data_IF_450698121594
#
_entry.id   IF_450698121594
#
_cell.length_a   1.000
_cell.length_b   1.000
_cell.length_c   1.000
_cell.angle_alpha   90.00
_cell.angle_beta   90.00
_cell.angle_gamma   90.00
#
_symmetry.space_group_name_H-M   'P 1'
#
loop_
_entity.id
_entity.type
_entity.pdbx_description
1 polymer ?
#
# COMPACT_ATOMS: atom_id res chain seq x y z
N UNK A 1 43.47 4.66 -97.07
CA UNK A 1 43.27 6.15 -96.99
C UNK A 1 41.73 6.20 -96.13
N UNK A 2 41.30 6.91 -95.55
CA UNK A 2 42.13 8.01 -94.15
C UNK A 2 41.82 7.50 -92.98
N UNK A 3 42.48 8.08 -92.12
CA UNK A 3 43.59 9.04 -91.58
C UNK A 3 43.01 9.96 -91.52
N UNK A 4 41.91 10.39 -90.08
CA UNK A 4 42.11 11.83 -89.60
C UNK A 4 42.03 11.23 -87.83
N UNK A 5 42.90 11.38 -86.58
CA UNK A 5 43.91 12.30 -86.34
C UNK A 5 43.55 13.40 -85.23
N UNK A 6 42.98 14.09 -84.26
CA UNK A 6 42.87 15.24 -83.58
C UNK A 6 41.88 15.70 -83.41
N UNK A 7 41.54 16.30 -82.61
CA UNK A 7 42.25 17.07 -81.13
C UNK A 7 41.55 16.98 -79.65
N UNK A 8 42.61 17.16 -79.09
CA UNK A 8 42.44 17.17 -77.72
C UNK A 8 41.97 18.96 -77.36
N UNK A 9 41.18 19.12 -76.10
CA UNK A 9 40.32 20.51 -75.69
C UNK A 9 39.80 20.75 -74.93
N UNK A 10 40.39 20.61 -73.59
CA UNK A 10 40.45 21.96 -72.72
C UNK A 10 39.16 22.69 -72.69
N UNK A 11 38.09 22.26 -71.31
CA UNK A 11 37.88 23.06 -70.75
C UNK A 11 37.89 22.71 -69.08
N UNK A 12 38.84 22.78 -68.49
CA UNK A 12 39.18 22.85 -67.28
C UNK A 12 38.02 23.26 -66.18
N UNK A 13 36.85 23.87 -66.64
CA UNK A 13 35.75 24.47 -66.14
C UNK A 13 36.03 24.54 -64.24
N UNK A 14 36.21 25.90 -63.78
CA UNK A 14 36.52 25.52 -62.37
C UNK A 14 35.49 26.13 -61.58
N UNK A 15 36.01 24.53 -60.41
CA UNK A 15 34.65 24.36 -59.47
C UNK A 15 35.03 25.64 -58.66
N UNK A 16 33.63 26.09 -58.26
CA UNK A 16 34.14 26.91 -56.81
C UNK A 16 34.32 26.21 -55.68
N UNK A 17 35.38 26.74 -55.12
CA UNK A 17 35.83 26.04 -53.81
C UNK A 17 34.16 26.35 -53.04
N UNK A 18 34.51 24.52 -52.26
CA UNK A 18 33.00 24.02 -51.70
C UNK A 18 33.14 25.04 -50.32
N UNK A 19 32.48 25.59 -50.12
CA UNK A 19 32.39 26.41 -48.71
C UNK A 19 32.52 25.55 -47.24
N UNK A 20 33.56 26.32 -46.66
CA UNK A 20 34.32 25.97 -45.68
C UNK A 20 33.30 24.82 -44.57
N UNK A 21 33.12 23.82 -44.13
CA UNK A 21 32.26 23.60 -43.11
C UNK A 21 31.64 24.43 -42.24
N UNK A 22 31.11 24.98 -41.77
CA UNK A 22 30.32 26.01 -40.98
C UNK A 22 31.01 25.41 -39.74
N UNK A 23 31.53 26.19 -38.60
CA UNK A 23 32.30 25.56 -37.71
C UNK A 23 30.91 24.59 -36.65
N UNK A 24 30.74 23.70 -36.32
CA UNK A 24 30.29 22.74 -35.43
C UNK A 24 29.75 23.41 -33.97
N UNK A 25 28.71 24.00 -33.77
CA UNK A 25 28.53 24.62 -32.43
C UNK A 25 28.95 23.24 -31.56
N UNK A 26 29.71 23.90 -30.42
CA UNK A 26 29.73 23.14 -29.11
C UNK A 26 28.80 21.86 -28.60
N UNK A 27 29.41 21.33 -28.27
CA UNK A 27 28.90 19.80 -27.69
C UNK A 27 27.51 20.21 -26.70
N UNK A 28 27.74 20.98 -25.97
CA UNK A 28 26.93 21.04 -24.91
C UNK A 28 25.39 21.82 -25.45
N UNK A 29 25.32 22.33 -26.62
CA UNK A 29 24.47 23.46 -27.30
C UNK A 29 23.35 22.00 -27.95
N UNK A 30 23.93 20.98 -27.86
CA UNK A 30 23.50 19.96 -28.96
C UNK A 30 22.74 19.06 -27.69
N UNK A 31 23.21 19.14 -26.42
CA UNK A 31 22.18 18.36 -25.48
C UNK A 31 21.48 19.53 -25.05
N UNK A 32 21.64 21.00 -24.87
CA UNK A 32 20.52 21.59 -24.36
C UNK A 32 18.89 21.62 -25.73
N UNK A 33 19.61 21.55 -26.60
CA UNK A 33 18.79 21.63 -27.71
C UNK A 33 17.91 19.99 -27.60
N UNK A 34 18.62 19.12 -27.72
CA UNK A 34 17.58 17.91 -27.27
C UNK A 34 16.94 17.54 -26.11
N UNK A 35 17.55 18.25 -25.26
CA UNK A 35 16.67 18.42 -23.80
C UNK A 35 15.15 19.17 -24.11
N UNK A 36 15.04 20.30 -24.93
CA UNK A 36 14.36 20.95 -25.27
C UNK A 36 13.23 20.56 -25.82
N UNK A 37 13.99 19.85 -27.07
CA UNK A 37 12.73 18.75 -28.07
C UNK A 37 12.16 17.52 -26.69
N UNK A 38 12.81 17.15 -26.07
CA UNK A 38 12.14 16.31 -25.03
C UNK A 38 11.33 16.96 -24.24
N UNK A 39 11.78 17.79 -23.72
CA UNK A 39 10.49 19.04 -22.77
C UNK A 39 8.83 19.17 -23.87
N UNK A 40 9.29 19.58 -25.15
CA UNK A 40 8.34 20.23 -26.24
C UNK A 40 7.28 18.66 -26.68
N UNK A 41 7.87 17.83 -27.08
CA UNK A 41 7.58 16.10 -27.20
C UNK A 41 6.30 15.74 -26.13
N UNK A 42 6.95 15.66 -24.64
CA UNK A 42 6.33 15.73 -23.16
C UNK A 42 5.11 16.87 -23.07
N UNK A 43 5.13 18.00 -23.22
CA UNK A 43 4.09 18.35 -23.08
C UNK A 43 2.89 17.90 -24.01
N UNK A 44 3.17 17.95 -25.35
CA UNK A 44 2.75 17.88 -26.99
C UNK A 44 1.49 16.59 -26.33
N UNK A 45 2.48 15.26 -25.59
CA UNK A 45 1.78 13.91 -25.22
C UNK A 45 0.71 14.19 -24.18
N UNK A 46 1.40 15.11 -23.46
CA UNK A 46 0.41 15.91 -21.82
C UNK A 46 -0.85 16.29 -22.43
N UNK A 47 -0.50 17.30 -23.66
CA UNK A 47 -2.01 17.83 -24.22
C UNK A 47 -2.59 16.90 -25.09
N UNK A 48 -2.30 16.28 -25.78
CA UNK A 48 -3.41 14.82 -26.43
C UNK A 48 -3.76 13.79 -25.47
N UNK A 49 -2.88 13.98 -23.93
CA UNK A 49 -3.82 12.58 -23.35
C UNK A 49 -4.19 12.96 -21.89
N UNK A 50 -5.03 13.81 -22.05
CA UNK A 50 -5.43 14.72 -21.48
C UNK A 50 -7.51 14.52 -22.19
N UNK A 51 -8.21 13.48 -21.57
CA UNK A 51 -9.55 12.99 -21.89
C UNK A 51 -9.92 14.19 -22.61
N UNK A 52 -10.58 14.88 -23.49
CA UNK A 52 -11.41 15.65 -23.65
C UNK A 52 -12.94 15.26 -23.05
N UNK A 53 -12.73 16.58 -22.35
CA UNK A 53 -13.96 16.29 -20.71
C UNK A 53 -15.12 15.93 -21.82
N UNK A 54 -15.85 15.01 -21.87
CA UNK A 54 -16.68 14.68 -22.21
C UNK A 54 -17.83 15.51 -21.53
N UNK A 55 -18.34 16.55 -22.05
CA UNK A 55 -19.59 17.48 -21.36
C UNK A 55 -20.46 16.43 -20.20
N UNK A 56 -20.61 16.75 -19.46
CA UNK A 56 -21.61 16.07 -18.87
C UNK A 56 -22.87 16.39 -19.19
N UNK A 57 -23.77 14.62 -19.39
CA UNK A 57 -24.52 14.66 -20.18
C UNK A 57 -26.28 15.74 -19.50
N UNK A 58 -26.69 16.63 -20.43
CA UNK A 58 -27.80 17.54 -19.64
C UNK A 58 -28.60 16.18 -18.60
N UNK A 59 -28.67 17.12 -17.35
CA UNK A 59 -29.50 16.61 -16.40
C UNK A 59 -30.77 15.98 -17.07
N UNK A 60 -31.34 14.63 -16.84
CA UNK A 60 -32.61 14.77 -17.39
C UNK A 60 -34.10 15.36 -16.94
N UNK A 61 -34.97 15.94 -17.74
CA UNK A 61 -35.68 16.48 -17.49
C UNK A 61 -36.51 16.41 -15.76
N UNK A 62 -36.54 17.19 -14.77
CA UNK A 62 -36.51 17.09 -13.84
C UNK A 62 -38.65 16.53 -13.46
N UNK A 63 -38.96 15.42 -13.86
CA UNK A 63 -40.40 15.14 -13.51
C UNK A 63 -40.11 15.81 -11.99
N UNK A 64 -41.51 16.27 -11.84
CA UNK A 64 -41.89 16.94 -10.72
C UNK A 64 -42.51 16.27 -9.73
N UNK A 65 -41.76 14.94 -9.34
CA UNK A 65 -42.28 14.47 -8.46
C UNK A 65 -42.63 15.29 -7.14
N UNK A 66 -43.62 15.46 -6.58
CA UNK A 66 -43.83 16.15 -5.47
C UNK A 66 -43.20 15.49 -4.16
N UNK A 67 -42.37 16.24 -3.51
CA UNK A 67 -41.58 15.47 -2.28
C UNK A 67 -42.76 15.76 -1.34
N UNK A 68 -43.81 15.02 -1.44
CA UNK A 68 -44.57 14.86 0.24
C UNK A 68 -43.52 14.35 1.27
N UNK A 69 -43.38 14.90 2.53
CA UNK A 69 -42.43 14.12 3.25
C UNK A 69 -42.57 12.93 3.38
N UNK A 70 -41.57 11.97 3.41
CA UNK A 70 -41.59 10.75 3.65
C UNK A 70 -42.44 10.48 5.54
N UNK A 71 -43.67 9.94 5.41
CA UNK A 71 -43.97 9.26 6.66
C UNK A 71 -42.72 9.17 7.36
N UNK A 72 -42.20 9.26 8.86
CA UNK A 72 -41.42 8.61 9.91
C UNK A 72 -41.31 7.20 9.54
N UNK A 73 -40.78 6.62 8.89
CA UNK A 73 -40.23 5.05 8.82
C UNK A 73 -40.49 5.05 10.29
N UNK A 74 -41.21 3.45 10.38
CA UNK A 74 -41.49 2.87 12.16
C UNK A 74 -40.29 2.91 12.30
N UNK A 75 -40.25 3.58 13.84
CA UNK A 75 -38.55 3.20 14.61
C UNK A 75 -38.46 1.87 15.10
N UNK A 76 -38.06 1.17 14.54
CA UNK A 76 -37.37 -0.34 14.72
C UNK A 76 -37.08 0.01 16.65
N UNK A 77 -37.70 -0.76 17.52
CA UNK A 77 -37.54 -0.59 18.79
C UNK A 77 -35.74 -0.65 18.73
N UNK A 78 -35.24 -0.60 19.52
CA UNK A 78 -33.63 -1.48 20.17
C UNK A 78 -34.13 -2.49 20.34
N UNK A 79 -34.53 -3.80 19.92
CA UNK A 79 -34.22 -5.04 20.33
C UNK A 79 -33.02 -5.40 20.36
N UNK A 80 -32.08 -4.73 21.30
CA UNK A 80 -31.02 -5.19 21.85
C UNK A 80 -31.17 -6.68 22.51
N UNK A 81 -30.73 -7.61 21.33
CA UNK A 81 -30.99 -8.86 21.17
C UNK A 81 -29.72 -9.56 22.44
N UNK A 82 -30.17 -9.53 23.70
CA UNK A 82 -29.08 -9.55 24.77
C UNK A 82 -29.22 -11.11 24.57
N UNK A 83 -28.29 -11.70 23.94
CA UNK A 83 -27.72 -13.01 23.56
C UNK A 83 -27.84 -13.58 24.63
N UNK A 84 -28.64 -14.73 24.57
CA UNK A 84 -28.53 -15.63 26.17
C UNK A 84 -27.38 -16.48 26.00
N UNK A 85 -26.99 -16.39 27.22
CA UNK A 85 -25.35 -17.13 27.73
C UNK A 85 -24.83 -18.44 26.60
N UNK A 86 -26.02 -19.20 26.47
CA UNK A 86 -26.15 -20.68 25.73
C UNK A 86 -25.66 -20.20 24.15
N UNK A 87 -26.31 -19.03 23.91
CA UNK A 87 -26.74 -18.71 22.57
C UNK A 87 -24.46 -17.80 22.00
N UNK A 88 -24.02 -17.20 23.44
CA UNK A 88 -22.91 -16.63 23.04
C UNK A 88 -22.06 -18.06 23.21
N UNK A 89 -22.02 -18.83 23.90
CA UNK A 89 -21.26 -19.53 23.62
C UNK A 89 -20.82 -20.77 22.21
N UNK A 90 -22.31 -20.46 21.83
CA UNK A 90 -22.44 -21.26 20.50
C UNK A 90 -21.76 -20.51 19.60
N UNK A 91 -21.88 -18.73 19.48
CA UNK A 91 -21.01 -17.82 18.66
C UNK A 91 -19.61 -17.74 19.14
N UNK A 92 -19.24 -17.69 19.93
CA UNK A 92 -17.69 -17.75 20.32
C UNK A 92 -17.26 -18.97 19.06
N UNK A 93 -17.60 -20.20 19.25
CA UNK A 93 -17.00 -21.09 18.85
C UNK A 93 -16.86 -20.75 17.16
N UNK A 94 -18.18 -20.54 16.63
CA UNK A 94 -18.52 -20.10 15.04
C UNK A 94 -17.32 -19.07 14.96
N UNK A 95 -17.47 -17.85 15.83
CA UNK A 95 -16.44 -16.90 15.30
C UNK A 95 -14.90 -16.89 15.59
N UNK A 96 -14.32 -18.50 16.18
CA UNK A 96 -13.42 -18.86 16.48
C UNK A 96 -12.64 -19.14 15.44
N UNK A 97 -13.80 -20.20 14.97
CA UNK A 97 -13.46 -20.68 13.40
C UNK A 97 -13.40 -19.78 12.09
N UNK A 98 -14.32 -18.89 12.20
CA UNK A 98 -14.17 -17.76 11.17
C UNK A 98 -12.66 -17.04 11.15
N UNK A 99 -12.63 -16.36 12.35
CA UNK A 99 -11.21 -16.03 12.92
C UNK A 99 -10.33 -16.10 12.48
N UNK A 100 -10.13 -18.11 12.51
CA UNK A 100 -8.94 -18.42 12.12
C UNK A 100 -9.01 -18.98 10.82
N UNK A 101 -9.78 -19.18 10.33
CA UNK A 101 -9.62 -18.95 8.97
C UNK A 101 -9.57 -17.73 8.08
N UNK A 102 -9.00 -16.38 8.66
CA UNK A 102 -8.62 -15.21 7.88
C UNK A 102 -10.21 -14.40 8.24
N UNK A 103 -10.78 -14.42 8.03
CA UNK A 103 -12.20 -13.53 7.97
C UNK A 103 -12.24 -12.40 8.90
N UNK A 104 -12.23 -11.26 7.97
CA UNK A 104 -12.36 -10.11 8.30
C UNK A 104 -13.24 -9.63 9.49
N UNK A 105 -13.14 -8.69 10.46
CA UNK A 105 -13.76 -8.64 11.57
C UNK A 105 -15.47 -8.59 11.20
N UNK A 106 -15.41 -7.30 9.45
CA UNK A 106 -16.88 -7.22 8.90
C UNK A 106 -17.30 -8.50 8.78
N UNK A 107 -16.49 -9.32 8.03
CA UNK A 107 -17.18 -10.31 6.93
C UNK A 107 -18.09 -11.18 8.19
N UNK A 108 -17.14 -11.30 9.78
CA UNK A 108 -17.64 -11.96 10.75
C UNK A 108 -18.79 -11.55 11.22
N UNK A 109 -19.15 -9.72 11.23
CA UNK A 109 -20.30 -9.19 11.50
C UNK A 109 -21.76 -9.62 10.30
N UNK A 110 -21.06 -9.43 9.30
CA UNK A 110 -22.33 -9.97 8.48
C UNK A 110 -22.56 -11.35 8.42
N UNK A 111 -21.82 -12.29 8.80
CA UNK A 111 -21.81 -14.16 8.86
C UNK A 111 -23.01 -13.94 10.32
N UNK A 112 -22.86 -13.02 11.29
CA UNK A 112 -23.73 -13.21 12.09
C UNK A 112 -24.48 -12.61 12.11
N UNK A 113 -25.39 -11.70 11.25
CA UNK A 113 -26.20 -10.60 11.12
C UNK A 113 -26.06 -9.26 12.26
N UNK A 114 -24.89 -8.96 12.48
CA UNK A 114 -24.72 -7.92 13.71
C UNK A 114 -24.01 -6.97 12.94
N UNK A 115 -23.77 -5.70 13.34
CA UNK A 115 -22.70 -4.53 13.30
C UNK A 115 -21.16 -4.45 13.48
N UNK A 116 -19.86 -3.99 13.24
CA UNK A 116 -18.16 -3.96 13.77
C UNK A 116 -18.56 -3.60 14.67
N UNK A 117 -19.26 -2.62 15.27
CA UNK A 117 -19.56 -1.73 16.85
C UNK A 117 -20.04 -2.79 17.75
N UNK A 118 -20.76 -3.43 17.25
CA UNK A 118 -21.78 -4.62 18.61
C UNK A 118 -20.51 -5.64 18.60
N UNK A 119 -19.58 -6.24 17.98
CA UNK A 119 -18.26 -7.05 18.09
C UNK A 119 -17.81 -6.70 18.93
N UNK A 120 -17.27 -5.50 18.39
CA UNK A 120 -16.32 -4.48 19.59
C UNK A 120 -16.58 -4.09 21.04
N UNK A 121 -18.07 -3.95 21.06
CA UNK A 121 -18.54 -3.73 22.20
C UNK A 121 -18.63 -5.13 23.02
N UNK A 122 -19.00 -5.80 22.37
CA UNK A 122 -18.86 -7.59 22.97
C UNK A 122 -17.41 -8.05 23.32
N UNK A 123 -16.69 -7.57 22.57
CA UNK A 123 -15.30 -7.93 22.60
C UNK A 123 -14.23 -6.89 24.11
N UNK A 124 -14.80 -5.83 24.20
CA UNK A 124 -14.56 -4.91 25.65
C UNK A 124 -15.15 -5.63 26.85
N UNK A 125 -16.54 -6.30 26.38
CA UNK A 125 -17.20 -6.91 27.49
C UNK A 125 -17.05 -7.84 28.00
N UNK A 126 -16.33 -8.93 27.15
CA UNK A 126 -15.95 -10.47 27.48
C UNK A 126 -14.14 -10.86 27.07
N UNK A 127 -13.53 -10.96 27.61
CA UNK A 127 -12.37 -11.45 26.99
C UNK A 127 -12.20 -12.54 26.43
N UNK A 128 -12.88 -13.23 26.65
CA UNK A 128 -13.00 -14.99 26.11
C UNK A 128 -13.82 -14.68 24.44
N UNK A 129 -14.16 -13.82 24.65
CA UNK A 129 -14.63 -12.80 23.16
C UNK A 129 -13.68 -12.28 22.14
N UNK A 130 -12.99 -11.52 22.87
CA UNK A 130 -12.02 -10.82 22.27
C UNK A 130 -11.01 -11.67 22.00
N UNK A 131 -10.45 -12.82 23.20
CA UNK A 131 -9.68 -13.81 22.18
C UNK A 131 -9.72 -14.52 21.58
N UNK A 132 -11.30 -14.91 21.32
CA UNK A 132 -11.65 -15.60 20.14
C UNK A 132 -11.74 -15.20 18.57
N UNK A 133 -11.98 -13.55 18.66
CA UNK A 133 -11.79 -12.41 17.59
C UNK A 133 -10.43 -12.71 16.89
N UNK A 134 -9.62 -12.33 18.21
CA UNK A 134 -7.75 -11.85 17.69
C UNK A 134 -7.28 -13.13 17.46
N UNK A 135 -7.56 -14.32 18.02
CA UNK A 135 -7.38 -16.02 17.79
C UNK A 135 -6.50 -15.94 16.14
N UNK A 136 -6.82 -15.71 15.57
CA UNK A 136 -6.76 -15.74 13.95
C UNK A 136 -5.82 -14.65 13.29
N UNK A 137 -5.48 -13.32 14.32
CA UNK A 137 -4.64 -12.44 13.47
C UNK A 137 -3.34 -13.16 12.90
N UNK A 138 -2.51 -13.79 13.38
CA UNK A 138 -1.61 -14.38 12.97
C UNK A 138 -1.63 -15.36 11.27
N UNK A 139 -3.11 -15.90 11.38
CA UNK A 139 -3.32 -16.48 9.85
C UNK A 139 -3.43 -15.62 8.92
N UNK A 140 -4.31 -14.32 9.60
CA UNK A 140 -4.60 -13.40 8.63
C UNK A 140 -3.69 -12.32 8.09
N UNK A 141 -2.50 -12.58 8.88
CA UNK A 141 -1.16 -11.48 8.59
C UNK A 141 -0.45 -12.25 7.88
N UNK A 142 0.22 -13.58 8.32
CA UNK A 142 0.22 -14.89 7.29
C UNK A 142 -0.40 -14.57 5.51
N UNK A 143 -1.81 -14.48 5.88
CA UNK A 143 -2.43 -14.48 4.21
C UNK A 143 -1.72 -13.08 3.24
N UNK A 144 -1.95 -11.97 4.26
CA UNK A 144 -1.56 -10.59 3.75
C UNK A 144 -0.40 -10.22 3.41
N UNK A 145 0.36 -10.95 4.35
CA UNK A 145 2.26 -11.46 3.82
C UNK A 145 2.26 -12.39 2.75
N UNK A 146 1.37 -13.41 2.38
CA UNK A 146 1.74 -13.91 1.26
C UNK A 146 1.39 -13.34 0.08
N UNK A 147 -0.14 -13.27 0.50
CA UNK A 147 -0.81 -11.85 -0.84
C UNK A 147 0.30 -10.75 -1.22
N UNK A 148 1.05 -9.99 -0.59
CA UNK A 148 1.72 -8.50 -0.62
C UNK A 148 2.75 -9.60 -1.20
N UNK A 149 3.68 -10.64 -1.03
CA UNK A 149 4.92 -11.36 -1.53
C UNK A 149 4.48 -11.49 -3.09
N UNK A 150 3.34 -12.48 -3.00
CA UNK A 150 2.83 -12.94 -4.42
C UNK A 150 2.51 -11.54 -5.77
N UNK A 151 1.86 -10.66 -5.10
CA UNK A 151 1.59 -9.54 -5.78
C UNK A 151 2.95 -8.86 -6.11
N UNK A 152 4.15 -9.10 -5.14
CA UNK A 152 5.01 -8.45 -5.84
C UNK A 152 6.25 -8.72 -6.71
N UNK A 153 5.92 -9.87 -6.58
CA UNK A 153 6.35 -10.98 -7.84
C UNK A 153 6.04 -10.80 -9.52
N UNK A 154 7.20 -10.53 -10.36
CA UNK A 154 6.14 -10.61 -11.63
C UNK A 154 5.25 -11.35 -12.38
N UNK A 155 3.95 -11.30 -12.73
CA UNK A 155 3.30 -12.58 -13.22
C UNK A 155 3.29 -12.30 -14.54
N UNK A 156 2.71 -13.58 -14.64
CA UNK A 156 2.25 -13.27 -16.30
C UNK A 156 0.79 -13.54 -16.47
N UNK A 157 0.13 -11.95 -17.30
CA UNK A 157 -1.26 -11.67 -17.34
C UNK A 157 -1.33 -12.58 -18.26
N UNK A 158 -2.86 -13.40 -18.40
CA UNK A 158 -3.55 -13.93 -19.14
C UNK A 158 -4.44 -13.22 -20.02
N UNK A 159 -4.00 -12.01 -20.90
CA UNK A 159 -5.02 -10.66 -21.49
C UNK A 159 -6.16 -11.76 -22.77
N UNK A 160 -7.31 -12.06 -22.59
CA UNK A 160 -8.01 -12.12 -23.62
C UNK A 160 -8.70 -11.29 -23.78
N UNK A 161 -8.66 -10.95 -25.28
CA UNK A 161 -8.90 -10.00 -25.80
C UNK A 161 -9.93 -10.67 -27.12
N UNK A 162 -11.47 -10.50 -26.15
CA UNK A 162 -12.70 -10.80 -27.89
C UNK A 162 -12.69 -9.94 -28.19
N UNK A 163 -12.65 -10.31 -29.49
CA UNK A 163 -13.25 -9.41 -30.55
C UNK A 163 -14.10 -10.34 -31.14
N UNK A 164 -15.44 -9.54 -31.49
CA UNK A 164 -16.52 -9.80 -32.13
C UNK A 164 -15.98 -9.25 -33.43
N UNK A 165 -16.45 -10.00 -34.61
CA UNK A 165 -15.67 -9.94 -35.88
C UNK A 165 -17.46 -10.29 -36.86
N UNK A 166 -18.17 -8.51 -36.90
CA UNK A 166 -19.22 -8.46 -37.69
C UNK A 166 -18.85 -8.99 -39.19
N UNK A 167 -19.53 -10.05 -39.70
CA UNK A 167 -18.96 -10.27 -41.51
C UNK A 167 -20.34 -10.28 -41.73
N UNK A 168 -20.32 -9.10 -42.78
CA UNK A 168 -21.63 -9.00 -43.77
C UNK A 168 -22.88 -10.23 -44.01
N UNK A 169 -23.80 -10.33 -43.03
CA UNK A 169 -24.89 -10.60 -43.10
C UNK A 169 -24.46 -12.43 -42.50
N UNK A 170 -23.60 -13.02 -41.49
CA UNK A 170 -23.67 -13.71 -40.62
C UNK A 170 -23.63 -13.66 -39.24
N UNK A 171 -24.37 -14.30 -38.64
CA UNK A 171 -23.90 -14.14 -37.12
C UNK A 171 -22.40 -13.82 -36.35
N UNK A 172 -21.93 -12.88 -35.28
CA UNK A 172 -21.63 -12.44 -35.02
C UNK A 172 -20.03 -13.41 -34.46
N UNK A 173 -19.14 -13.57 -35.28
CA UNK A 173 -18.12 -14.59 -34.96
C UNK A 173 -17.35 -13.82 -33.57
N UNK A 174 -16.98 -14.86 -32.56
CA UNK A 174 -16.71 -14.33 -31.45
C UNK A 174 -14.92 -14.60 -31.17
N UNK A 175 -14.09 -13.73 -31.86
CA UNK A 175 -12.58 -14.49 -32.00
C UNK A 175 -11.71 -13.85 -30.75
N UNK A 176 -11.79 -14.65 -29.90
CA UNK A 176 -10.46 -14.52 -28.79
C UNK A 176 -9.20 -14.86 -29.12
N UNK A 177 -8.55 -13.65 -29.07
CA UNK A 177 -7.35 -13.61 -28.78
C UNK A 177 -6.32 -13.69 -27.42
N UNK A 178 -5.65 -15.02 -27.30
CA UNK A 178 -4.90 -15.25 -25.64
C UNK A 178 -3.81 -14.79 -26.11
N UNK A 179 -3.88 -13.48 -25.45
CA UNK A 179 -2.08 -12.96 -25.30
C UNK A 179 -1.45 -13.13 -23.99
N UNK A 180 -0.12 -13.60 -23.66
CA UNK A 180 0.80 -13.68 -22.71
C UNK A 180 1.31 -12.62 -22.13
N UNK A 181 1.33 -11.65 -21.53
CA UNK A 181 2.03 -10.64 -21.17
C UNK A 181 2.52 -10.82 -19.81
N UNK A 182 3.77 -10.35 -19.36
CA UNK A 182 4.63 -10.14 -18.13
C UNK A 182 4.61 -9.33 -17.59
N UNK A 183 3.74 -8.86 -16.53
CA UNK A 183 3.39 -7.56 -15.75
C UNK A 183 4.17 -7.94 -14.69
N UNK A 184 4.98 -6.13 -14.60
CA UNK A 184 5.76 -5.99 -13.41
C UNK A 184 5.05 -6.64 -12.25
N UNK A 185 5.94 -6.78 -11.05
CA UNK A 185 5.22 -6.77 -9.73
C UNK A 185 4.72 -5.42 -9.05
N UNK A 186 3.96 -5.62 -7.85
CA UNK A 186 3.35 -4.13 -7.22
C UNK A 186 4.38 -3.93 -6.67
N UNK A 187 5.08 -2.32 -7.09
CA UNK A 187 6.16 -2.07 -6.11
C UNK A 187 5.38 -1.44 -5.06
N UNK A 188 4.37 -1.18 -4.53
CA UNK A 188 3.49 -0.80 -3.42
C UNK A 188 3.85 -1.67 -2.58
N UNK A 189 2.96 -2.98 -3.23
CA UNK A 189 3.00 -4.24 -2.65
C UNK A 189 4.88 -4.63 -1.78
N UNK A 190 5.71 -4.66 -2.78
CA UNK A 190 6.95 -4.96 -2.65
C UNK A 190 7.42 -3.82 -1.13
N UNK A 191 7.67 -2.52 -1.57
CA UNK A 191 7.92 -1.71 -0.73
C UNK A 191 6.89 -1.69 0.79
N UNK A 192 5.57 -2.29 0.93
CA UNK A 192 5.22 -2.44 1.95
C UNK A 192 5.66 -4.10 3.00
N UNK A 193 5.95 -5.08 2.19
CA UNK A 193 6.24 -5.94 2.43
C UNK A 193 7.63 -5.58 2.91
N UNK A 194 8.66 -5.32 2.00
CA UNK A 194 9.88 -5.31 3.08
C UNK A 194 10.02 -4.04 4.06
N UNK A 195 8.92 -3.14 4.20
CA UNK A 195 8.99 -2.61 5.28
C UNK A 195 8.61 -3.72 7.05
N UNK A 196 7.37 -4.40 6.45
CA UNK A 196 6.87 -5.64 6.99
C UNK A 196 8.17 -6.32 7.87
N UNK A 197 9.10 -6.93 7.13
CA UNK A 197 10.02 -7.77 6.66
C UNK A 197 11.12 -7.74 7.04
N UNK A 198 11.74 -6.24 7.19
CA UNK A 198 12.58 -5.56 8.05
C UNK A 198 12.06 -3.99 7.99
N UNK A 199 12.18 -4.08 9.23
CA UNK A 199 11.96 -2.42 9.50
C UNK A 199 12.83 -1.74 9.52
N UNK A 200 14.05 -2.15 10.38
CA UNK A 200 15.07 -1.94 10.42
C UNK A 200 15.86 -0.90 9.82
N UNK A 201 15.55 -1.66 8.16
CA UNK A 201 16.40 -1.33 6.85
C UNK A 201 15.45 -0.44 6.10
N UNK A 202 13.95 -0.44 6.09
CA UNK A 202 13.08 0.05 5.16
C UNK A 202 11.90 0.84 5.94
N UNK A 203 12.12 0.98 7.05
CA UNK A 203 11.05 1.87 7.76
C UNK A 203 11.40 3.54 7.43
N UNK A 204 10.91 4.17 6.72
CA UNK A 204 11.35 5.49 6.61
C UNK A 204 11.68 6.33 7.90
N UNK A 205 12.91 6.61 8.13
CA UNK A 205 13.62 7.14 9.70
C UNK A 205 12.61 8.29 10.15
N UNK A 206 11.72 7.36 11.31
CA UNK A 206 10.79 8.48 11.98
C UNK A 206 11.86 9.11 12.69
N UNK A 207 12.95 9.06 12.82
CA UNK A 207 14.08 10.04 13.76
C UNK A 207 14.35 11.33 12.83
N UNK A 208 14.77 10.91 11.46
CA UNK A 208 15.15 11.90 10.84
C UNK A 208 13.77 12.64 10.82
N UNK A 209 12.57 12.39 10.31
CA UNK A 209 11.22 12.91 10.24
C UNK A 209 10.72 13.73 11.52
N UNK A 210 11.09 13.24 12.57
CA UNK A 210 10.69 13.83 13.61
C UNK A 210 11.78 15.09 13.98
N UNK A 211 12.93 14.70 13.48
CA UNK A 211 14.41 15.69 13.45
C UNK A 211 14.19 16.67 12.48
N UNK A 212 14.05 17.00 11.20
CA UNK A 212 12.63 18.22 10.51
C UNK A 212 11.76 18.53 11.04
N UNK A 213 10.81 17.79 11.61
CA UNK A 213 9.76 18.38 12.30
C UNK A 213 9.85 19.43 13.38
N UNK A 214 10.86 19.06 14.59
CA UNK A 214 11.84 19.86 15.53
C UNK A 214 12.16 20.97 15.09
N UNK A 215 13.35 20.69 13.89
CA UNK A 215 14.03 21.85 13.27
C UNK A 215 13.21 22.85 12.65
N UNK A 216 11.82 22.53 12.21
CA UNK A 216 10.96 23.17 11.46
C UNK A 216 9.98 24.04 12.40
N UNK A 217 9.95 23.44 14.08
CA UNK A 217 8.71 24.04 15.10
C UNK A 217 9.73 24.31 16.09
N UNK A 218 10.68 24.44 16.01
CA UNK A 218 11.96 24.72 17.71
C UNK A 218 12.02 26.35 16.93
N UNK A 219 12.47 27.21 15.59
CA UNK A 219 12.77 28.51 15.49
C UNK A 219 11.34 29.14 15.99
N UNK A 220 10.05 28.73 15.92
CA UNK A 220 9.01 29.09 16.59
C UNK A 220 9.30 30.29 18.46
N UNK A 221 9.39 31.45 18.19
CA UNK A 221 9.20 31.86 19.31
C UNK A 221 8.44 31.43 20.52
N UNK A 222 9.06 31.36 21.45
CA UNK A 222 8.10 30.73 22.43
C UNK A 222 6.51 31.34 22.82
N UNK A 223 6.17 32.76 22.24
CA UNK A 223 5.00 33.66 22.30
C UNK A 223 4.04 33.00 21.27
N UNK A 224 4.82 32.56 19.72
CA UNK A 224 4.28 31.66 19.07
C UNK A 224 3.76 30.13 18.90
N UNK A 225 4.34 29.74 20.17
CA UNK A 225 3.83 28.26 20.84
C UNK A 225 2.83 28.75 21.88
N UNK A 226 2.42 29.48 21.91
CA UNK A 226 1.24 29.50 22.95
C UNK A 226 -0.18 29.58 21.96
N UNK A 227 -0.03 30.18 20.96
CA UNK A 227 -1.28 30.00 19.81
C UNK A 227 -1.11 29.09 19.02
N UNK A 228 -2.75 28.03 19.25
CA UNK A 228 -3.06 27.37 18.89
C UNK A 228 -3.10 27.08 17.25
N UNK A 229 -3.35 28.38 16.63
CA UNK A 229 -3.34 29.16 15.19
C UNK A 229 -2.27 28.63 14.98
N UNK A 230 -0.89 29.41 15.26
CA UNK A 230 0.48 29.78 15.16
C UNK A 230 0.96 28.33 14.82
N UNK A 231 0.96 27.34 15.63
CA UNK A 231 0.75 25.55 15.52
C UNK A 231 0.33 24.65 14.47
N UNK A 232 -1.39 25.03 14.55
CA UNK A 232 -1.49 24.43 13.12
C UNK A 232 -1.16 24.89 11.80
N UNK A 233 -0.72 25.94 11.39
CA UNK A 233 -0.28 26.62 10.69
C UNK A 233 0.65 25.90 10.36
N UNK A 234 2.16 25.97 11.60
CA UNK A 234 3.41 25.10 10.96
C UNK A 234 2.93 23.73 10.26
N UNK A 235 2.12 22.73 11.29
CA UNK A 235 1.47 21.51 10.90
C UNK A 235 1.30 21.57 9.84
N UNK A 236 0.18 22.09 9.21
CA UNK A 236 -0.15 22.05 8.18
C UNK A 236 1.16 22.67 7.08
N UNK A 237 1.81 23.49 6.86
CA UNK A 237 2.86 23.58 6.35
C UNK A 237 3.93 22.24 6.27
N UNK A 238 3.95 21.53 7.26
CA UNK A 238 5.26 20.39 7.12
C UNK A 238 4.24 19.37 6.40
N UNK A 239 2.88 19.28 6.49
CA UNK A 239 2.35 18.44 5.61
C UNK A 239 2.18 18.49 4.21
N UNK A 240 2.03 19.77 3.96
CA UNK A 240 2.32 20.10 2.93
C UNK A 240 3.40 20.21 1.96
N UNK A 241 4.80 19.99 2.84
CA UNK A 241 6.00 20.46 2.03
C UNK A 241 6.33 18.42 2.13
N UNK A 242 6.26 18.28 3.17
CA UNK A 242 6.25 16.66 2.60
C UNK A 242 5.41 15.47 1.88
N UNK A 243 4.39 16.35 1.44
CA UNK A 243 3.47 15.83 0.15
C UNK A 243 4.21 16.30 -0.31
N UNK A 244 4.86 17.44 -0.81
CA UNK A 244 5.61 18.11 -2.17
C UNK A 244 6.81 17.23 -2.16
N UNK A 245 7.64 17.06 -1.20
CA UNK A 245 9.02 16.07 -1.23
C UNK A 245 8.38 14.34 -1.97
N UNK A 246 7.44 14.07 -1.94
CA UNK A 246 6.67 12.90 -1.90
C UNK A 246 6.69 12.82 -3.12
N UNK A 247 6.28 14.01 -4.18
CA UNK A 247 5.76 14.25 -5.66
C UNK A 247 7.43 14.51 -6.03
N UNK A 248 7.93 14.94 -5.71
CA UNK A 248 9.24 15.18 -6.26
C UNK A 248 10.24 14.26 -6.17
N UNK A 249 10.15 13.17 -5.47
CA UNK A 249 11.35 12.30 -5.42
C UNK A 249 10.66 11.07 -6.30
N UNK A 250 9.49 11.17 -6.89
CA UNK A 250 9.24 10.18 -7.89
C UNK A 250 8.86 8.54 -7.36
N UNK A 251 8.27 7.41 -8.31
CA UNK A 251 8.98 6.81 -8.37
C UNK A 251 10.28 5.99 -8.01
N UNK A 252 10.67 5.44 -6.68
CA UNK A 252 12.26 5.11 -6.44
C UNK A 252 12.81 4.21 -7.98
N UNK A 253 12.85 4.89 -9.00
CA UNK A 253 13.47 3.73 -10.01
C UNK A 253 14.88 3.35 -8.43
N UNK A 254 14.54 2.25 -8.92
CA UNK A 254 15.94 1.06 -8.31
C UNK A 254 16.51 0.69 -9.63
N UNK A 255 18.26 1.18 -9.98
CA UNK A 255 18.43 1.28 -10.92
C UNK A 255 18.88 -0.54 -10.73
N UNK A 256 18.53 -1.18 -11.75
CA UNK A 256 18.64 -2.91 -12.24
C UNK A 256 19.95 -2.93 -12.05
N UNK A 257 20.90 -2.27 -12.91
CA UNK A 257 21.65 -2.58 -13.56
C UNK A 257 23.30 -2.26 -12.80
N UNK A 258 22.94 -1.73 -11.28
CA UNK A 258 23.73 -1.67 -10.23
C UNK A 258 24.21 -3.22 -9.87
N UNK A 259 23.82 -3.85 -9.99
CA UNK A 259 23.99 -5.34 -9.39
C UNK A 259 24.77 -6.45 -10.24
N UNK A 260 26.22 -6.79 -10.32
CA UNK A 260 26.76 -7.75 -11.20
C UNK A 260 26.04 -8.89 -10.84
N UNK A 261 24.58 -9.70 -11.53
CA UNK A 261 24.45 -11.17 -11.33
C UNK A 261 25.28 -11.52 -12.64
N UNK A 262 26.65 -12.18 -11.42
CA UNK A 262 27.31 -13.44 -11.88
C UNK A 262 26.39 -14.95 -12.30
N UNK A 263 26.13 -14.67 -13.74
CA UNK A 263 25.48 -15.62 -14.10
C UNK A 263 26.30 -16.91 -13.72
N UNK A 264 26.33 -17.88 -13.32
CA UNK A 264 26.88 -19.16 -13.82
C UNK A 264 26.25 -19.90 -14.47
N UNK A 265 26.73 -20.03 -15.59
CA UNK A 265 26.58 -21.07 -16.53
C UNK A 265 26.20 -22.31 -15.67
N UNK A 266 24.93 -23.01 -15.60
CA UNK A 266 25.08 -24.25 -15.29
C UNK A 266 25.56 -25.48 -16.22
N UNK A 267 26.77 -26.00 -15.17
CA UNK A 267 27.33 -26.85 -16.05
C UNK A 267 26.44 -28.33 -16.01
N UNK A 268 26.16 -28.79 -17.41
CA UNK A 268 25.77 -30.01 -17.89
C UNK A 268 26.19 -30.96 -17.09
N UNK A 269 24.53 -31.64 -16.58
CA UNK A 269 25.02 -32.76 -15.71
C UNK A 269 25.51 -34.25 -16.63
N UNK A 270 26.74 -34.68 -16.01
CA UNK A 270 26.58 -36.35 -16.90
C UNK A 270 25.96 -37.14 -16.54
N UNK A 271 26.03 -38.38 -17.02
CA UNK A 271 24.98 -39.13 -16.66
C UNK A 271 25.50 -40.10 -16.00
N UNK A 272 24.94 -39.90 -14.59
CA UNK A 272 25.97 -40.73 -13.27
C UNK A 272 25.16 -42.29 -13.78
N UNK A 273 26.30 -43.49 -13.56
CA UNK A 273 26.03 -44.40 -14.03
C UNK A 273 25.01 -45.30 -12.78
N UNK A 274 24.04 -46.32 -12.81
CA UNK A 274 23.67 -46.64 -11.95
C UNK A 274 24.00 -48.10 -11.36
N UNK A 275 23.53 -47.73 -9.55
CA UNK A 275 24.11 -48.75 -9.22
C UNK A 275 24.47 -48.49 -7.76
N UNK A 276 23.96 -47.87 -6.50
CA UNK A 276 24.40 -47.52 -5.34
C UNK A 276 22.88 -47.41 -4.80
N UNK A 277 23.00 -48.39 -3.69
CA UNK A 277 22.05 -48.51 -2.42
C UNK A 277 21.80 -46.77 -0.97
N UNK A 278 20.43 -46.91 -1.20
CA UNK A 278 20.21 -45.56 -0.38
C UNK A 278 20.80 -46.21 1.23
N UNK A 279 21.05 -45.07 1.93
CA UNK A 279 21.40 -45.66 2.95
C UNK A 279 20.02 -45.67 4.04
N UNK A 280 19.94 -46.11 5.23
CA UNK A 280 18.72 -46.20 5.64
C UNK A 280 18.62 -44.74 6.59
N UNK A 281 16.89 -44.02 6.35
CA UNK A 281 17.07 -42.78 6.76
C UNK A 281 17.14 -42.83 7.88
N UNK A 282 18.31 -42.10 9.11
CA UNK A 282 17.61 -41.81 10.55
C UNK A 282 16.53 -41.15 10.92
N UNK A 283 15.85 -41.46 11.81
CA UNK A 283 14.37 -40.63 12.54
C UNK A 283 15.18 -39.58 13.50
N UNK A 284 15.14 -38.37 12.34
CA UNK A 284 15.36 -36.97 12.74
C UNK A 284 14.21 -36.30 13.82
N UNK A 285 14.80 -36.34 15.25
CA UNK A 285 14.67 -35.90 16.14
C UNK A 285 13.27 -34.80 15.87
N UNK A 286 12.02 -35.21 16.42
CA UNK A 286 11.05 -34.49 16.83
C UNK A 286 10.73 -33.88 17.92
N UNK A 287 12.32 -33.06 18.25
CA UNK A 287 11.86 -32.38 19.96
C UNK A 287 12.18 -31.13 19.59
N UNK A 288 11.72 -29.91 20.14
CA UNK A 288 12.04 -28.41 19.93
C UNK A 288 10.88 -27.70 20.28
N UNK A 289 9.65 -28.01 19.47
CA UNK A 289 8.64 -26.71 20.29
C UNK A 289 8.06 -26.72 21.12
N UNK A 290 8.24 -27.75 21.95
CA UNK A 290 7.58 -27.32 23.47
C UNK A 290 8.29 -27.01 24.68
N UNK A 291 10.03 -27.33 24.68
CA UNK A 291 10.68 -26.64 25.16
C UNK A 291 10.69 -24.94 25.96
N UNK A 292 10.36 -24.78 24.49
CA UNK A 292 10.30 -23.04 24.25
C UNK A 292 8.88 -22.59 24.99
N UNK A 293 8.13 -23.44 24.92
CA UNK A 293 6.31 -23.15 25.53
C UNK A 293 6.34 -23.04 27.33
N UNK A 294 7.25 -23.90 27.60
CA UNK A 294 7.54 -24.13 28.74
C UNK A 294 8.27 -22.98 29.60
N UNK A 295 9.40 -22.78 29.18
CA UNK A 295 10.66 -21.80 29.36
C UNK A 295 9.78 -20.20 30.12
N UNK A 296 8.61 -19.97 28.54
CA UNK A 296 8.41 -18.75 28.80
C UNK A 296 7.32 -19.02 30.33
N UNK A 297 6.87 -19.90 30.91
CA UNK A 297 6.00 -19.95 31.84
C UNK A 297 6.73 -19.89 33.51
N UNK A 298 8.06 -20.32 33.50
CA UNK A 298 8.72 -19.93 34.52
C UNK A 298 9.18 -18.20 34.79
N UNK A 299 9.55 -17.79 33.65
CA UNK A 299 9.61 -15.87 33.48
C UNK A 299 8.62 -15.58 34.39
N UNK A 300 7.51 -15.80 34.24
CA UNK A 300 6.21 -15.06 34.43
C UNK A 300 6.14 -15.27 36.01
N UNK A 301 6.72 -16.22 36.81
CA UNK A 301 6.49 -16.61 38.88
C UNK A 301 7.25 -15.84 39.32
N UNK A 302 8.63 -15.35 38.75
CA UNK A 302 9.26 -14.83 39.77
C UNK A 302 9.15 -13.53 39.80
N UNK A 303 7.91 -12.88 39.44
CA UNK A 303 8.18 -11.01 39.16
C UNK A 303 6.67 -10.82 40.99
N UNK A 304 7.32 -11.32 41.94
CA UNK A 304 6.33 -11.51 43.04
C UNK A 304 7.30 -9.90 43.56
N UNK A 305 6.58 -8.97 42.96
CA UNK A 305 6.37 -7.16 43.29
C UNK A 305 6.40 -7.19 44.96
N UNK A 306 7.13 -7.13 45.82
CA UNK A 306 6.87 -6.94 47.43
C UNK A 306 6.24 -5.75 47.53
N UNK A 307 5.06 -4.89 48.11
CA UNK A 307 4.59 -4.01 48.17
C UNK A 307 5.16 -4.15 49.55
N UNK A 308 6.42 -2.70 50.25
CA UNK A 308 6.90 -2.61 51.15
C UNK A 308 5.30 -1.87 51.86
N UNK A 309 5.24 -1.67 53.71
CA UNK A 309 4.45 -1.43 54.51
C UNK A 309 4.13 0.35 54.51
N UNK A 310 4.77 0.97 53.50
CA UNK A 310 4.97 2.15 53.57
C UNK A 310 4.50 3.09 52.28
N UNK A 311 3.05 2.26 51.79
CA UNK A 311 2.11 3.10 51.08
C UNK A 311 0.64 3.16 51.42
N UNK A 312 0.62 2.90 52.80
CA UNK A 312 -0.46 2.69 53.06
C UNK A 312 -1.16 3.55 54.05
N UNK A 313 -0.19 5.38 54.13
CA UNK A 313 -0.95 6.39 54.39
C UNK A 313 -1.01 7.07 53.83
N UNK A 314 -0.91 7.06 52.19
CA UNK A 314 -1.32 8.15 51.00
C UNK A 314 -3.12 7.73 50.85
N UNK A 315 -3.55 7.29 50.88
CA UNK A 315 -5.35 7.09 50.84
C UNK A 315 -5.94 8.07 51.63
N UNK A 316 -5.47 8.07 52.88
CA UNK A 316 -6.61 8.92 54.08
C UNK A 316 -6.55 10.45 53.85
N UNK A 317 -5.46 11.29 52.94
CA UNK A 317 -5.26 12.17 53.02
C UNK A 317 -6.76 13.09 51.81
N UNK A 318 -6.63 12.19 50.95
CA UNK A 318 -7.82 12.62 49.66
C UNK A 318 -9.49 12.62 50.24
N UNK A 319 -9.72 12.30 51.30
CA UNK A 319 -11.13 11.82 51.62
C UNK A 319 -11.79 13.49 52.42
N UNK A 320 -11.00 14.68 51.82
CA UNK A 320 -12.00 15.42 52.63
C UNK A 320 -12.16 16.69 51.44
N UNK A 321 -13.56 17.34 51.40
CA UNK A 321 -13.92 18.62 51.42
C UNK A 321 -14.27 18.34 49.35
N UNK A 322 -15.27 17.69 49.13
CA UNK A 322 -16.10 17.98 47.98
C UNK A 322 -17.75 18.84 48.64
N UNK A 323 -17.51 19.72 48.83
CA UNK A 323 -18.93 20.28 49.60
C UNK A 323 -20.04 19.97 48.28
N UNK A 324 -21.09 19.81 48.88
CA UNK A 324 -22.45 19.58 48.13
C UNK A 324 -23.14 20.21 47.60
N UNK A 325 -22.72 21.90 47.47
CA UNK A 325 -23.33 23.20 47.09
C UNK A 325 -23.92 23.27 45.91
N UNK A 326 -25.60 22.55 45.82
CA UNK A 326 -26.50 22.83 44.76
C UNK A 326 -26.92 23.13 43.45
N UNK A 327 -26.44 22.62 42.69
CA UNK A 327 -27.02 22.74 41.35
C UNK A 327 -28.48 22.51 41.00
N UNK A 328 -29.16 23.35 41.02
CA UNK A 328 -30.61 23.34 40.85
C UNK A 328 -30.70 23.45 39.35
N UNK A 329 -31.21 22.68 38.34
CA UNK A 329 -31.55 22.69 37.15
C UNK A 329 -32.43 23.47 36.76
N UNK A 330 -33.53 24.46 37.88
CA UNK A 330 -34.92 25.43 37.74
C UNK A 330 -34.54 26.71 37.31
N UNK A 331 -32.94 27.10 37.30
CA UNK A 331 -33.04 28.72 37.30
C UNK A 331 -32.41 28.96 35.96
N UNK A 332 -32.52 27.89 34.71
CA UNK A 332 -32.45 28.68 33.45
C UNK A 332 -33.85 29.26 32.81
N UNK A 333 -34.45 30.14 32.75
CA UNK A 333 -35.50 30.19 31.35
C UNK A 333 -35.14 30.89 30.24
#
# INVERSE_FOLDING_TARGET
MNRQQRTRGRDASQRPPTPAPAAEPPAMDRIAARQAERAEARRERQAQAQPQATQPAPPPPAAAASLAPAPPGPSLPPAVLDMTGRQRLATLASIQQLAKGGTTQRAIADALGTTVNHLQRWAVEDQAFHDALHCGDEARISLVTDALFENALPREAVQQKTKLVKRNGAPDEVHVTTTRERVAGDTAAQRMFLQAARPDIYRPDVSAKVNILNAQVNPMTEDHRKDPRHLAMALLGVIREGMMAAERNGPLEIDAEAAPLHHATPAEPEPSPAGGAWPPVEAAYSGGADARREQRKTERHDGVYGYGPEDQDLETAMAGDFDADGYDPREVG
#
